data_IF_589091418753
#
_entry.id   IF_589091418753
#
_cell.length_a   1.000
_cell.length_b   1.000
_cell.length_c   1.000
_cell.angle_alpha   90.00
_cell.angle_beta   90.00
_cell.angle_gamma   90.00
#
_symmetry.space_group_name_H-M   'P 1'
#
loop_
_entity.id
_entity.type
_entity.pdbx_description
1 polymer ?
#
# COMPACT_ATOMS: atom_id res chain seq x y z
N UNK A 1 -1.09 -11.20 -10.88
CA UNK A 1 -0.16 -10.93 -9.56
C UNK A 1 0.40 -11.95 -9.19
N UNK A 2 1.25 -11.71 -8.97
CA UNK A 2 2.56 -12.31 -7.82
C UNK A 2 1.91 -11.71 -5.93
N UNK A 3 1.93 -12.65 -4.97
CA UNK A 3 1.90 -12.41 -3.88
C UNK A 3 2.55 -13.15 -2.96
N UNK A 4 2.30 -13.32 -1.60
CA UNK A 4 3.54 -14.21 -0.42
C UNK A 4 2.49 -14.08 0.40
N UNK A 5 2.33 -15.09 0.91
CA UNK A 5 1.39 -15.39 2.43
C UNK A 5 2.17 -15.65 3.11
N UNK A 6 2.12 -15.79 4.29
CA UNK A 6 2.91 -15.85 5.59
C UNK A 6 2.20 -17.24 6.60
N UNK A 7 2.61 -18.43 7.13
CA UNK A 7 2.22 -18.55 7.99
C UNK A 7 3.48 -18.77 9.30
N UNK A 8 3.25 -18.21 10.82
CA UNK A 8 3.69 -18.73 11.86
C UNK A 8 4.12 -19.88 11.97
N UNK A 9 5.20 -21.30 11.86
CA UNK A 9 5.05 -22.32 12.09
C UNK A 9 5.96 -22.95 13.82
N UNK A 10 6.30 -21.77 14.12
CA UNK A 10 7.21 -21.65 16.10
C UNK A 10 7.68 -20.54 15.68
N UNK A 11 7.91 -20.07 17.02
CA UNK A 11 8.68 -19.10 17.45
C UNK A 11 10.01 -18.33 16.66
N UNK A 12 10.78 -18.93 16.01
CA UNK A 12 11.67 -18.59 15.07
C UNK A 12 11.45 -18.55 13.14
N UNK A 13 10.78 -19.51 13.05
CA UNK A 13 10.27 -19.64 11.82
C UNK A 13 8.98 -19.39 11.34
N UNK A 14 8.93 -19.15 10.02
CA UNK A 14 7.91 -18.69 9.13
C UNK A 14 7.67 -19.59 7.89
N UNK A 15 6.58 -20.11 7.30
CA UNK A 15 6.33 -20.81 6.25
C UNK A 15 5.95 -19.46 5.24
N UNK A 16 6.65 -19.42 4.01
CA UNK A 16 6.54 -17.96 3.20
C UNK A 16 5.77 -19.05 1.86
N UNK A 17 4.23 -18.87 1.25
CA UNK A 17 3.96 -18.92 0.42
C UNK A 17 3.90 -18.45 -0.85
N UNK A 18 4.59 -18.32 -1.96
CA UNK A 18 4.61 -17.63 -3.05
C UNK A 18 3.39 -17.88 -4.05
N UNK A 19 2.58 -17.18 -4.69
CA UNK A 19 1.95 -17.84 -5.70
C UNK A 19 1.56 -16.68 -6.82
N UNK A 20 1.69 -17.14 -7.87
CA UNK A 20 1.39 -16.08 -8.84
C UNK A 20 0.23 -16.71 -9.90
N UNK A 21 -1.08 -15.92 -9.28
CA UNK A 21 -1.83 -16.13 -10.05
C UNK A 21 -2.21 -16.22 -11.91
N UNK A 22 -1.29 -15.32 -12.62
CA UNK A 22 -1.17 -15.71 -13.92
C UNK A 22 -0.22 -16.71 -14.49
N UNK A 23 0.70 -17.49 -13.89
CA UNK A 23 1.30 -18.52 -14.61
C UNK A 23 0.41 -19.81 -13.57
N UNK A 24 -0.66 -19.60 -12.84
CA UNK A 24 -1.00 -20.99 -11.75
C UNK A 24 0.03 -21.82 -10.94
N UNK A 25 1.11 -21.02 -10.62
CA UNK A 25 2.19 -21.66 -10.04
C UNK A 25 2.37 -21.40 -8.20
N UNK A 26 2.24 -21.95 -7.10
CA UNK A 26 2.69 -22.05 -6.21
C UNK A 26 4.27 -22.46 -5.10
N UNK A 27 4.90 -22.08 -4.86
CA UNK A 27 5.73 -21.97 -3.89
C UNK A 27 6.15 -21.67 -2.35
N UNK A 28 5.90 -22.74 -1.63
CA UNK A 28 6.56 -22.66 -0.38
C UNK A 28 8.14 -22.74 0.15
N UNK A 29 8.19 -21.88 1.18
CA UNK A 29 9.41 -21.66 1.19
C UNK A 29 9.38 -21.47 3.20
N UNK A 30 10.51 -21.97 3.58
CA UNK A 30 10.38 -21.68 5.44
C UNK A 30 11.95 -20.84 5.93
N UNK A 31 11.96 -19.78 6.46
CA UNK A 31 12.66 -18.88 6.37
C UNK A 31 12.47 -18.53 7.88
N UNK A 32 13.55 -18.48 8.30
CA UNK A 32 13.71 -17.44 9.63
C UNK A 32 12.83 -16.03 10.10
N UNK A 33 12.36 -15.93 11.35
CA UNK A 33 11.74 -14.91 11.69
C UNK A 33 11.74 -13.56 11.86
N UNK A 34 13.32 -13.60 11.56
CA UNK A 34 14.41 -12.01 11.34
C UNK A 34 14.08 -11.84 9.69
N UNK A 35 14.00 -12.64 9.26
CA UNK A 35 13.45 -12.38 7.56
C UNK A 35 12.04 -11.70 7.06
N UNK A 36 11.69 -11.86 7.91
CA UNK A 36 9.80 -11.08 7.54
C UNK A 36 9.84 -9.60 7.37
N UNK A 37 10.95 -9.30 7.53
CA UNK A 37 11.17 -7.56 7.35
C UNK A 37 11.65 -7.32 5.80
N UNK A 38 12.45 -8.63 5.35
CA UNK A 38 12.33 -8.53 4.13
C UNK A 38 11.16 -9.13 2.76
N UNK A 39 10.29 -9.64 3.11
CA UNK A 39 9.77 -10.38 2.32
C UNK A 39 8.41 -9.25 2.34
N UNK A 40 7.73 -9.01 1.24
CA UNK A 40 6.83 -8.65 1.04
C UNK A 40 5.15 -9.33 1.01
N UNK A 41 5.00 -9.60 2.23
CA UNK A 41 4.22 -10.23 2.49
C UNK A 41 2.95 -9.46 2.28
N UNK A 42 1.23 -9.80 1.85
CA UNK A 42 -0.06 -9.36 1.78
C UNK A 42 -0.82 -10.03 3.14
N UNK A 43 -0.46 -11.24 3.76
CA UNK A 43 -1.07 -11.97 5.38
C UNK A 43 -0.04 -12.31 5.95
N UNK A 44 0.04 -12.29 7.32
CA UNK A 44 0.35 -13.20 8.35
C UNK A 44 -0.38 -14.00 8.83
N UNK A 45 -1.07 -15.68 9.24
CA UNK A 45 -0.82 -16.35 10.16
C UNK A 45 -0.27 -16.64 11.31
N UNK A 46 -0.66 -17.05 12.34
CA UNK A 46 -0.13 -17.33 13.82
C UNK A 46 -1.32 -18.36 14.21
N UNK A 47 -0.98 -19.24 15.33
CA UNK A 47 -1.73 -19.93 15.62
C UNK A 47 -1.69 -18.98 17.38
N UNK A 48 -2.67 -19.27 18.06
CA UNK A 48 -2.87 -18.57 19.21
C UNK A 48 -1.41 -18.91 20.39
N UNK A 49 -1.16 -20.10 20.63
CA UNK A 49 -0.31 -20.44 21.34
C UNK A 49 1.39 -19.77 20.62
N UNK A 50 1.59 -19.39 20.09
CA UNK A 50 2.74 -18.33 19.57
C UNK A 50 2.61 -17.04 20.35
N UNK A 51 1.31 -16.32 20.70
CA UNK A 51 1.33 -15.32 21.37
C UNK A 51 1.94 -15.03 22.82
N UNK A 52 2.32 -15.99 23.18
CA UNK A 52 2.86 -16.74 24.39
C UNK A 52 4.47 -16.05 24.37
N UNK A 53 5.04 -16.20 22.72
CA UNK A 53 6.38 -15.34 22.88
C UNK A 53 6.20 -13.71 22.50
N UNK A 54 6.51 -13.01 23.88
CA UNK A 54 6.80 -11.93 24.00
C UNK A 54 8.03 -11.28 22.41
N UNK A 55 8.76 -12.10 21.67
CA UNK A 55 9.58 -11.69 21.31
C UNK A 55 9.17 -11.43 19.43
N UNK A 56 7.80 -12.60 19.32
CA UNK A 56 7.16 -12.63 18.17
C UNK A 56 6.40 -11.85 18.16
N UNK A 57 5.99 -11.66 19.32
CA UNK A 57 4.76 -10.82 19.46
C UNK A 57 4.97 -9.01 18.88
N UNK A 58 6.00 -8.67 19.36
CA UNK A 58 6.62 -7.10 19.43
C UNK A 58 7.14 -7.08 17.68
N UNK A 59 7.56 -8.88 17.11
CA UNK A 59 8.25 -8.67 15.73
C UNK A 59 6.30 -8.48 14.67
N UNK A 60 5.56 -9.26 15.53
CA UNK A 60 4.49 -8.56 14.54
C UNK A 60 3.57 -7.33 14.69
N UNK A 61 3.68 -6.99 16.26
CA UNK A 61 2.88 -5.82 16.03
C UNK A 61 3.49 -4.83 15.31
N UNK A 62 5.05 -4.89 15.48
CA UNK A 62 5.65 -3.68 14.29
C UNK A 62 5.50 -4.09 12.64
N UNK A 63 5.14 -5.10 12.35
CA UNK A 63 4.35 -5.54 10.63
C UNK A 63 3.32 -4.89 10.40
N UNK A 64 2.09 -4.90 11.89
CA UNK A 64 0.81 -5.18 11.78
C UNK A 64 0.35 -3.73 10.47
N UNK A 65 0.99 -2.78 11.00
CA UNK A 65 0.88 -1.85 10.13
C UNK A 65 1.15 -1.46 8.03
N UNK A 66 1.68 -2.67 7.69
CA UNK A 66 1.74 -2.95 6.38
C UNK A 66 0.65 -4.13 5.81
N UNK A 67 0.49 -4.82 6.61
CA UNK A 67 -0.28 -6.26 6.60
C UNK A 67 -1.08 -6.99 7.16
N UNK A 68 -2.13 -7.54 7.23
CA UNK A 68 -3.37 -7.94 7.97
C UNK A 68 -2.35 -9.46 8.80
N UNK A 69 -2.85 -9.33 9.84
CA UNK A 69 -2.24 -10.33 10.81
C UNK A 69 -3.45 -11.01 11.29
N UNK A 70 -3.23 -12.35 11.61
CA UNK A 70 -4.93 -12.80 11.26
C UNK A 70 -4.21 -14.46 12.80
N UNK A 71 -5.44 -14.70 13.20
CA UNK A 71 -5.38 -16.10 13.79
C UNK A 71 -6.07 -17.23 12.92
N UNK A 72 -4.48 -18.25 12.43
CA UNK A 72 -5.10 -19.09 11.51
C UNK A 72 -6.49 -20.07 12.19
N UNK A 73 -6.84 -20.01 13.45
CA UNK A 73 -7.93 -20.68 14.08
C UNK A 73 -9.13 -19.87 13.57
N UNK A 74 -9.18 -18.42 13.13
CA UNK A 74 -10.36 -17.97 12.51
C UNK A 74 -11.19 -18.44 10.62
N UNK A 75 -9.91 -19.11 10.37
CA UNK A 75 -9.84 -19.75 9.07
C UNK A 75 -9.97 -21.38 9.08
N UNK A 76 -9.71 -21.68 10.51
CA UNK A 76 -9.23 -23.37 10.61
C UNK A 76 -8.53 -23.97 9.79
N UNK A 77 -7.55 -22.90 9.39
CA UNK A 77 -5.87 -23.11 9.10
C UNK A 77 -5.05 -23.66 9.99
N UNK A 78 -4.66 -24.65 9.52
CA UNK A 78 -3.11 -25.54 10.38
C UNK A 78 -1.95 -25.41 9.31
N UNK A 79 -0.52 -25.37 10.01
CA UNK A 79 0.44 -25.28 8.90
C UNK A 79 0.24 -26.04 7.88
N UNK A 80 -0.39 -27.49 8.31
CA UNK A 80 -0.09 -28.47 7.15
C UNK A 80 -1.25 -28.43 6.04
N UNK A 81 -2.61 -27.53 6.52
CA UNK A 81 -3.37 -27.34 5.88
C UNK A 81 -2.98 -26.32 4.45
N UNK A 82 -2.37 -25.36 5.49
CA UNK A 82 -1.65 -23.77 4.53
C UNK A 82 -0.74 -24.42 3.43
N UNK A 83 0.16 -25.70 4.08
CA UNK A 83 1.22 -25.66 2.97
C UNK A 83 0.74 -25.98 1.38
N UNK A 84 -0.55 -26.76 1.78
CA UNK A 84 -1.18 -28.03 0.70
C UNK A 84 -2.41 -27.29 0.15
N UNK A 85 -2.75 -26.08 0.76
CA UNK A 85 -3.62 -24.83 0.21
C UNK A 85 -3.20 -25.25 -1.26
N UNK A 86 -4.52 -25.84 -2.43
CA UNK A 86 -4.08 -24.81 -3.42
C UNK A 86 -4.35 -23.75 -3.91
N UNK A 87 -3.92 -22.58 -5.48
CA UNK A 87 -4.17 -21.84 -5.77
C UNK A 87 -5.05 -20.88 -5.63
N UNK A 88 -6.57 -21.92 -6.06
CA UNK A 88 -7.92 -21.82 -6.05
C UNK A 88 -8.32 -20.83 -4.56
N UNK A 89 -8.35 -22.07 -3.65
CA UNK A 89 -8.26 -22.29 -2.09
C UNK A 89 -7.41 -20.45 -1.58
N UNK A 90 -6.30 -20.54 -2.11
CA UNK A 90 -5.67 -19.82 -1.28
C UNK A 90 -6.00 -18.43 -2.02
N UNK A 91 -6.00 -18.01 -2.66
CA UNK A 91 -6.88 -16.72 -3.48
C UNK A 91 -8.27 -16.48 -2.56
N UNK A 92 -9.09 -17.37 -2.47
CA UNK A 92 -10.41 -17.28 -1.59
C UNK A 92 -10.49 -17.10 -0.32
N UNK A 93 -8.87 -17.16 0.82
CA UNK A 93 -8.52 -17.35 1.66
C UNK A 93 -8.17 -15.26 1.75
N UNK A 94 -7.03 -15.11 0.58
CA UNK A 94 -6.31 -13.95 0.38
C UNK A 94 -7.59 -13.03 0.37
N UNK A 95 -8.75 -12.88 -0.46
CA UNK A 95 -9.39 -12.07 -0.85
C UNK A 95 -10.41 -11.84 -0.07
N UNK A 96 -10.37 -12.56 1.34
CA UNK A 96 -11.55 -12.76 2.51
C UNK A 96 -10.59 -11.72 3.60
N UNK A 97 -9.26 -12.49 3.44
CA UNK A 97 -8.61 -11.45 4.98
C UNK A 97 -8.24 -9.96 4.30
N UNK A 98 -7.93 -10.08 2.97
CA UNK A 98 -7.45 -8.33 2.65
C UNK A 98 -8.70 -7.54 2.58
N UNK A 99 -9.76 -8.11 2.09
CA UNK A 99 -10.96 -7.21 1.88
C UNK A 99 -11.70 -6.84 3.31
N UNK A 100 -11.46 -7.48 3.89
CA UNK A 100 -11.75 -7.08 5.81
C UNK A 100 -10.91 -6.01 6.51
N UNK A 101 -9.72 -6.45 5.90
CA UNK A 101 -8.37 -5.54 6.06
C UNK A 101 -8.55 -4.10 5.71
N UNK A 102 -8.48 -4.24 4.57
CA UNK A 102 -9.27 -2.99 3.50
C UNK A 102 -10.23 -1.93 3.61
N UNK A 103 -10.93 -3.10 4.43
CA UNK A 103 -12.77 -2.03 4.77
C UNK A 103 -12.49 -1.92 5.96
N UNK A 104 -11.54 -2.43 7.17
CA UNK A 104 -11.30 -1.74 7.79
C UNK A 104 -10.46 -0.90 8.10
N UNK A 105 -9.34 -0.59 7.29
CA UNK A 105 -8.29 0.47 6.95
C UNK A 105 -9.40 1.76 6.17
N UNK A 106 -10.24 1.39 5.94
CA UNK A 106 -11.16 2.71 5.35
C UNK A 106 -11.70 2.88 5.78
N UNK A 107 -12.71 2.22 7.03
CA UNK A 107 -13.52 2.99 8.12
C UNK A 107 -12.77 3.62 9.39
N UNK A 108 -11.80 3.59 9.61
CA UNK A 108 -10.35 4.32 10.14
C UNK A 108 -10.14 5.46 9.53
N UNK A 109 -10.10 5.38 8.80
CA UNK A 109 -9.85 6.93 7.79
C UNK A 109 -10.55 7.62 7.81
N UNK A 110 -12.10 7.07 7.70
CA UNK A 110 -13.20 7.77 8.07
C UNK A 110 -13.53 8.47 9.35
N UNK A 111 -13.63 7.53 9.91
CA UNK A 111 -13.67 7.87 11.42
C UNK A 111 -12.70 8.82 12.06
N UNK A 112 -11.40 9.11 11.30
CA UNK A 112 -10.08 9.91 11.66
C UNK A 112 -9.90 11.07 10.95
N UNK A 113 -11.08 11.13 9.83
CA UNK A 113 -10.45 12.03 8.46
C UNK A 113 -10.13 12.91 9.18
N UNK A 114 -10.72 14.05 9.50
CA UNK A 114 -10.39 15.59 10.11
C UNK A 114 -8.91 15.55 10.54
N UNK A 115 -8.85 14.59 11.56
CA UNK A 115 -7.43 14.31 12.17
C UNK A 115 -6.09 14.16 11.85
N UNK A 116 -5.92 12.79 10.22
CA UNK A 116 -5.51 13.04 9.06
C UNK A 116 -5.33 14.15 8.80
N UNK A 117 -6.48 14.55 8.08
CA UNK A 117 -6.28 15.91 7.57
C UNK A 117 -5.23 17.36 7.64
N UNK A 118 -5.85 17.00 9.05
CA UNK A 118 -5.43 18.43 9.81
C UNK A 118 -3.95 18.33 9.98
N UNK A 119 -3.52 17.36 10.48
CA UNK A 119 -2.13 16.72 10.42
C UNK A 119 -1.61 16.69 9.05
N UNK A 120 -1.92 16.20 7.87
CA UNK A 120 -0.90 16.38 6.61
C UNK A 120 -1.03 18.15 6.27
N UNK A 121 -2.12 18.82 6.49
CA UNK A 121 -2.18 20.00 6.29
C UNK A 121 -1.28 21.01 7.02
N UNK A 122 -1.09 20.53 8.01
CA UNK A 122 0.22 21.31 8.70
C UNK A 122 1.94 20.64 7.94
N UNK A 123 1.84 19.84 7.08
CA UNK A 123 2.77 18.91 6.82
C UNK A 123 3.59 19.77 5.43
N UNK A 124 2.06 20.39 4.83
CA UNK A 124 2.18 20.75 3.31
C UNK A 124 3.01 21.78 2.98
N UNK A 125 2.91 23.46 3.77
CA UNK A 125 4.77 24.43 3.99
C UNK A 125 5.37 24.01 4.93
N UNK A 126 5.65 22.97 5.14
CA UNK A 126 6.88 22.59 6.40
C UNK A 126 7.51 21.67 5.50
N UNK A 127 6.97 20.47 5.55
CA UNK A 127 7.72 19.14 4.57
C UNK A 127 6.76 18.30 4.16
N UNK A 128 7.39 18.67 2.29
CA UNK A 128 6.57 18.55 1.02
C UNK A 128 6.29 16.87 1.21
N UNK A 129 7.72 16.97 1.47
CA UNK A 129 8.40 15.20 0.73
C UNK A 129 7.06 14.27 2.08
N UNK A 130 7.47 14.98 3.10
CA UNK A 130 6.57 13.91 4.06
C UNK A 130 5.10 13.71 3.50
N UNK A 131 4.35 14.89 3.86
CA UNK A 131 3.06 15.21 3.20
C UNK A 131 2.93 14.01 2.41
N UNK A 132 3.87 13.39 1.36
CA UNK A 132 3.18 12.33 0.25
C UNK A 132 3.74 11.47 0.63
N UNK A 133 4.82 11.22 1.45
CA UNK A 133 5.34 9.73 1.67
C UNK A 133 4.33 9.02 2.98
N UNK A 134 3.26 9.97 3.30
CA UNK A 134 2.37 10.06 4.44
C UNK A 134 0.79 9.89 3.68
N UNK A 135 0.72 10.43 2.65
CA UNK A 135 -0.29 10.18 1.64
C UNK A 135 -0.35 8.86 1.11
N UNK A 136 1.53 8.43 0.50
CA UNK A 136 1.53 7.30 0.16
C UNK A 136 1.35 5.99 0.78
N UNK A 137 1.79 5.85 1.85
CA UNK A 137 1.43 4.83 2.83
C UNK A 137 -0.06 4.65 3.31
N UNK A 138 -0.94 5.97 3.24
CA UNK A 138 -2.26 6.04 3.44
C UNK A 138 -3.24 5.24 2.49
N UNK A 139 -2.41 5.75 1.11
CA UNK A 139 -3.51 5.29 -0.19
C UNK A 139 -3.19 3.83 -0.22
N UNK A 140 -2.32 3.27 0.22
CA UNK A 140 -1.26 1.93 -0.18
C UNK A 140 -2.04 0.84 1.10
N UNK A 141 -2.65 1.20 2.45
CA UNK A 141 -3.64 0.93 3.24
C UNK A 141 -4.81 0.38 3.08
N UNK A 142 -5.39 1.94 2.20
CA UNK A 142 -6.33 2.09 2.23
C UNK A 142 -7.40 1.26 0.81
N UNK A 143 -6.32 0.97 -0.02
CA UNK A 143 -6.56 0.19 -1.35
C UNK A 143 -5.81 -1.11 -1.43
N UNK A 144 -5.52 -1.36 -0.23
CA UNK A 144 -4.98 -2.95 -0.26
C UNK A 144 -4.05 -3.01 -1.75
N UNK A 145 -2.87 -2.05 -1.66
CA UNK A 145 -2.15 -2.36 -2.64
C UNK A 145 -0.86 -3.00 -2.41
N UNK A 146 -0.76 -3.76 -3.21
CA UNK A 146 0.89 -4.71 -3.28
C UNK A 146 2.12 -4.10 -3.49
N UNK A 147 1.63 -3.16 -4.57
CA UNK A 147 2.31 -2.05 -5.21
C UNK A 147 2.11 -0.71 -5.23
N UNK A 148 2.25 0.30 -4.93
CA UNK A 148 2.17 1.77 -5.62
C UNK A 148 3.04 2.56 -5.47
N UNK A 149 3.22 3.56 -6.57
CA UNK A 149 3.42 4.33 -6.87
C UNK A 149 3.29 5.76 -6.99
N UNK A 150 3.79 6.66 -6.38
CA UNK A 150 3.22 7.93 -6.43
C UNK A 150 3.62 9.28 -7.02
N UNK A 151 3.14 9.60 -8.36
CA UNK A 151 4.29 11.03 -8.81
C UNK A 151 3.73 12.06 -8.93
N UNK A 152 4.33 13.28 -8.26
CA UNK A 152 4.36 14.34 -8.03
C UNK A 152 5.03 15.89 -8.00
N UNK A 153 4.94 16.67 -8.20
CA UNK A 153 5.14 17.79 -9.02
C UNK A 153 6.03 18.22 -7.42
N UNK A 154 7.28 18.70 -7.34
CA UNK A 154 7.89 19.88 -6.38
C UNK A 154 8.94 20.83 -6.96
N UNK A 155 9.46 21.73 -6.09
CA UNK A 155 10.44 22.88 -6.62
C UNK A 155 11.54 22.41 -5.60
N UNK A 156 12.65 22.59 -6.92
CA UNK A 156 13.78 22.34 -6.14
C UNK A 156 14.31 24.00 -6.25
N UNK A 157 15.43 24.01 -5.55
CA UNK A 157 16.01 25.28 -5.58
C UNK A 157 17.36 24.84 -5.87
N UNK A 158 17.56 26.07 -7.29
CA UNK A 158 19.02 25.51 -8.52
C UNK A 158 19.53 27.02 -8.11
N UNK A 159 20.78 26.72 -7.54
CA UNK A 159 21.91 28.18 -7.53
C UNK A 159 21.94 28.42 -5.63
N UNK A 160 23.24 28.98 -5.96
CA UNK A 160 24.05 29.82 -4.46
C UNK A 160 23.10 30.93 -4.12
N UNK A 161 22.25 31.28 -4.85
CA UNK A 161 21.60 32.71 -4.53
C UNK A 161 20.09 32.14 -4.78
N UNK A 162 19.13 32.51 -4.03
CA UNK A 162 18.06 31.98 -3.61
C UNK A 162 16.82 32.26 -4.80
N UNK A 163 17.00 32.42 -5.98
CA UNK A 163 16.05 33.11 -7.20
C UNK A 163 15.68 32.39 -8.32
N UNK A 164 16.03 30.98 -8.44
CA UNK A 164 15.20 30.44 -9.00
C UNK A 164 14.49 28.71 -8.75
N UNK A 165 13.82 28.81 -8.77
CA UNK A 165 12.92 27.25 -8.61
C UNK A 165 12.84 26.50 -9.79
N UNK A 166 13.15 25.61 -9.96
CA UNK A 166 12.71 24.70 -10.71
C UNK A 166 11.72 23.32 -10.70
N UNK A 167 10.32 23.42 -11.60
CA UNK A 167 9.95 22.51 -11.01
C UNK A 167 10.56 21.08 -11.13
N UNK A 168 10.60 20.34 -10.94
CA UNK A 168 11.06 18.62 -10.73
C UNK A 168 9.53 18.15 -10.31
N UNK A 169 10.07 16.86 -10.70
CA UNK A 169 8.88 15.47 -10.36
C UNK A 169 9.60 14.80 -9.56
N UNK A 170 8.99 14.46 -8.38
CA UNK A 170 9.16 13.57 -7.49
C UNK A 170 8.48 12.21 -7.29
N UNK A 171 9.09 10.95 -7.76
CA UNK A 171 8.54 9.77 -7.58
C UNK A 171 8.88 8.80 -6.10
N UNK A 172 7.54 8.27 -5.44
CA UNK A 172 7.73 7.76 -4.19
C UNK A 172 7.65 6.48 -5.12
N UNK A 173 7.89 5.18 -4.36
CA UNK A 173 8.03 4.10 -4.72
C UNK A 173 8.60 3.36 -3.44
N UNK A 174 8.24 2.07 -3.27
CA UNK A 174 8.12 0.87 -2.32
C UNK A 174 7.73 -0.09 -1.88
N UNK A 175 8.18 -1.20 -1.45
CA UNK A 175 7.38 -2.30 -0.75
C UNK A 175 6.79 -2.40 0.36
N UNK A 176 7.25 -1.53 1.43
CA UNK A 176 6.51 -1.50 3.00
C UNK A 176 6.76 -0.04 3.01
N UNK A 177 7.93 0.65 2.88
CA UNK A 177 8.03 2.00 3.06
C UNK A 177 8.60 2.36 1.82
N UNK A 178 7.75 4.02 1.77
CA UNK A 178 8.31 4.80 0.84
C UNK A 178 9.80 5.14 0.98
N UNK A 179 10.07 5.29 -0.33
CA UNK A 179 11.36 5.90 -1.12
C UNK A 179 11.38 6.56 -2.21
N UNK A 180 11.29 8.60 -1.60
CA UNK A 180 11.27 9.23 -2.45
C UNK A 180 12.38 9.57 -3.34
N UNK A 181 12.39 9.81 -4.28
CA UNK A 181 13.63 9.86 -5.76
C UNK A 181 13.29 11.04 -6.57
N UNK A 182 14.00 11.07 -7.19
CA UNK A 182 13.95 12.90 -7.84
C UNK A 182 13.63 11.75 -9.28
N UNK A 183 12.14 12.05 -10.21
CA UNK A 183 11.87 11.58 -10.99
C UNK A 183 12.93 11.59 -12.61
N UNK A 184 12.52 11.23 -13.73
CA UNK A 184 13.42 11.59 -14.81
C UNK A 184 12.47 11.85 -16.12
N UNK A 185 12.65 11.12 -17.03
CA UNK A 185 11.91 11.82 -18.69
C UNK A 185 11.00 11.11 -18.40
N UNK A 186 10.81 9.52 -17.47
CA UNK A 186 9.72 8.53 -17.37
C UNK A 186 8.42 9.29 -16.71
N UNK A 187 8.81 9.35 -15.75
CA UNK A 187 7.54 10.76 -14.84
C UNK A 187 7.31 11.58 -15.43
N UNK A 188 7.79 12.26 -16.48
CA UNK A 188 7.55 14.13 -17.01
C UNK A 188 6.41 13.15 -17.95
N UNK A 189 6.74 11.92 -19.02
CA UNK A 189 6.21 11.69 -19.86
C UNK A 189 4.66 10.90 -19.22
N UNK A 190 4.54 10.37 -17.86
CA UNK A 190 3.37 9.70 -17.48
C UNK A 190 2.49 11.63 -16.51
N UNK A 191 3.08 11.92 -16.15
CA UNK A 191 2.51 13.41 -15.88
C UNK A 191 1.92 13.96 -16.81
N UNK A 192 3.17 14.45 -17.88
CA UNK A 192 1.83 14.89 -19.87
C UNK A 192 0.99 13.37 -20.34
N UNK A 193 1.28 12.42 -19.56
CA UNK A 193 -0.18 11.96 -20.52
C UNK A 193 -1.70 11.87 -19.76
N UNK A 194 -1.48 12.25 -18.50
CA UNK A 194 -2.64 12.30 -17.63
C UNK A 194 -2.88 14.09 -17.26
N UNK A 195 -2.89 14.86 -18.16
CA UNK A 195 -2.26 16.52 -17.53
C UNK A 195 -3.89 16.73 -17.67
N UNK A 196 -5.01 16.74 -18.40
CA UNK A 196 -6.07 16.87 -18.22
C UNK A 196 -6.95 16.24 -17.19
N UNK A 197 -6.20 14.74 -16.30
CA UNK A 197 -7.08 14.37 -15.22
C UNK A 197 -6.95 15.63 -14.12
N UNK A 198 -5.72 16.45 -14.45
CA UNK A 198 -5.00 17.31 -13.29
C UNK A 198 -6.06 18.73 -12.98
N UNK A 199 -6.77 18.79 -13.72
CA UNK A 199 -7.94 19.89 -13.89
C UNK A 199 -9.05 19.54 -12.57
N UNK A 200 -9.09 17.98 -12.58
CA UNK A 200 -9.93 17.49 -10.72
C UNK A 200 -9.18 17.81 -9.95
N UNK A 201 -9.97 17.57 -8.71
CA UNK A 201 -9.39 17.34 -7.45
C UNK A 201 -9.20 15.54 -7.13
N UNK A 202 -9.86 14.98 -7.91
CA UNK A 202 -9.84 13.49 -7.99
C UNK A 202 -10.54 12.61 -9.15
N UNK A 203 -9.54 12.06 -9.79
CA UNK A 203 -10.19 10.83 -11.07
C UNK A 203 -9.35 9.80 -10.79
N UNK A 204 -10.49 8.97 -11.11
CA UNK A 204 -9.91 7.12 -11.53
C UNK A 204 -9.73 7.60 -12.74
N UNK A 205 -8.49 7.79 -13.21
CA UNK A 205 -8.09 7.90 -14.56
C UNK A 205 -8.15 6.29 -15.35
N UNK A 206 -7.90 5.51 -15.01
CA UNK A 206 -7.52 3.83 -15.50
C UNK A 206 -8.07 3.24 -14.11
N UNK A 207 -8.72 2.09 -14.94
CA UNK A 207 -8.83 0.68 -13.89
C UNK A 207 -9.20 -0.20 -14.90
N UNK A 208 -8.46 -1.50 -14.75
CA UNK A 208 -8.10 -2.59 -15.57
C UNK A 208 -8.28 -3.78 -14.22
N UNK A 209 -9.57 -4.19 -13.89
CA UNK A 209 -9.49 -4.80 -13.07
C UNK A 209 -9.13 -6.57 -12.86
N UNK A 210 -8.79 -7.20 -14.28
CA UNK A 210 -8.20 -8.45 -14.20
C UNK A 210 -6.66 -8.35 -14.50
N UNK A 211 -5.92 -6.83 -14.73
CA UNK A 211 -4.72 -6.92 -14.13
C UNK A 211 -4.23 -6.16 -12.78
N UNK A 212 -5.67 -6.08 -12.22
CA UNK A 212 -5.51 -5.19 -11.13
C UNK A 212 -5.06 -3.87 -10.94
N UNK A 213 -4.76 -3.48 -11.88
CA UNK A 213 -3.95 -2.02 -12.35
C UNK A 213 -5.11 -0.94 -12.04
N UNK A 214 -4.80 -0.21 -11.33
CA UNK A 214 -5.34 0.74 -11.07
C UNK A 214 -5.06 2.56 -11.14
N UNK A 215 -4.90 3.66 -11.69
CA UNK A 215 -4.43 4.47 -11.51
C UNK A 215 -5.63 5.98 -11.27
N UNK A 216 -4.98 7.03 -10.42
CA UNK A 216 -5.30 7.83 -9.75
C UNK A 216 -4.88 8.84 -9.95
N UNK A 217 -5.69 10.06 -10.32
CA UNK A 217 -5.13 11.48 -10.69
C UNK A 217 -5.79 12.31 -10.24
N UNK A 218 -4.88 13.44 -10.22
CA UNK A 218 -5.90 14.75 -9.68
C UNK A 218 -5.14 15.82 -9.04
N UNK A 219 -5.19 16.42 -8.57
CA UNK A 219 -4.74 18.01 -8.10
C UNK A 219 -5.17 18.17 -6.50
N UNK A 220 -3.88 17.96 -5.62
CA UNK A 220 -3.97 18.23 -4.13
C UNK A 220 -3.23 20.33 -3.98
N UNK A 221 -3.97 21.11 -3.55
CA UNK A 221 -3.30 22.62 -3.46
C UNK A 221 -2.71 23.31 -5.20
N UNK A 222 -3.78 22.91 -6.05
CA UNK A 222 -2.98 23.08 -7.25
C UNK A 222 -1.83 22.65 -7.81
N UNK A 223 -1.54 21.30 -6.94
CA UNK A 223 -0.09 20.15 -6.95
C UNK A 223 -0.71 18.85 -7.66
N UNK A 224 -0.09 18.97 -8.85
CA UNK A 224 -0.78 17.08 -9.38
C UNK A 224 0.22 16.48 -8.97
N UNK A 225 -0.97 14.93 -8.99
CA UNK A 225 -0.50 14.03 -8.48
C UNK A 225 -0.70 12.69 -9.49
N UNK A 226 0.07 11.99 -9.46
CA UNK A 226 -0.30 10.57 -10.06
C UNK A 226 0.15 9.37 -9.26
N UNK A 227 -1.15 8.63 -8.93
CA UNK A 227 -0.71 7.09 -8.22
C UNK A 227 -1.04 6.21 -9.34
N UNK A 228 -0.18 5.20 -9.18
CA UNK A 228 -0.34 3.91 -9.88
C UNK A 228 -0.34 2.92 -9.29
N UNK A 229 -0.81 1.75 -8.59
CA UNK A 229 -1.38 0.84 -8.13
C UNK A 229 -1.33 -0.79 -8.66
N UNK A 230 -0.73 -1.17 -8.10
CA UNK A 230 -1.72 -2.95 -8.48
C UNK A 230 -2.24 -3.29 -7.09
N UNK A 231 -3.46 -3.77 -6.75
CA UNK A 231 -4.29 -3.86 -5.97
C UNK A 231 -5.57 -5.18 -6.98
N UNK A 232 -5.98 -5.85 -5.69
CA UNK A 232 -6.94 -6.96 -5.88
C UNK A 232 -8.17 -6.61 -6.35
N UNK A 233 -8.83 -5.14 -5.61
CA UNK A 233 -10.29 -4.86 -6.42
C UNK A 233 -10.08 -3.60 -5.54
N UNK A 234 -11.17 -2.90 -6.82
CA UNK A 234 -11.51 -1.64 -6.54
C UNK A 234 -12.88 -1.11 -6.08
N UNK A 235 -13.68 -0.91 -4.83
CA UNK A 235 -14.82 -1.34 -4.55
C UNK A 235 -15.08 0.81 -4.61
N UNK A 236 -16.84 0.95 -4.70
CA UNK A 236 -17.46 2.04 -4.60
C UNK A 236 -16.99 2.46 -3.56
N UNK A 237 -17.52 2.09 -2.18
CA UNK A 237 -16.85 2.79 -1.02
C UNK A 237 -15.21 2.82 -0.88
N UNK A 238 -14.32 2.57 -1.48
CA UNK A 238 -13.08 2.89 -1.74
C UNK A 238 -13.20 3.75 -1.80
N UNK A 239 -13.35 4.11 -3.68
CA UNK A 239 -13.37 5.07 -4.31
C UNK A 239 -13.92 6.64 -3.88
N UNK A 240 -15.17 6.13 -3.03
CA UNK A 240 -15.92 7.25 -2.51
C UNK A 240 -14.63 8.08 -1.03
N UNK A 241 -14.30 7.08 -0.45
CA UNK A 241 -13.64 7.32 0.65
C UNK A 241 -12.23 7.83 0.20
N UNK A 242 -11.67 7.72 -0.74
CA UNK A 242 -10.15 8.39 -1.45
C UNK A 242 -10.74 9.30 -1.65
N UNK A 243 -12.02 9.27 -3.06
CA UNK A 243 -12.23 11.07 -3.17
C UNK A 243 -12.47 11.92 -1.90
N UNK A 244 -13.20 11.40 -1.09
CA UNK A 244 -13.49 12.31 -0.14
C UNK A 244 -12.38 13.06 0.86
N UNK A 245 -11.01 12.09 0.96
CA UNK A 245 -10.43 12.27 1.70
C UNK A 245 -9.56 13.45 0.80
N UNK A 246 -8.96 12.99 -0.52
CA UNK A 246 -8.19 14.07 -1.27
C UNK A 246 -9.10 14.93 -1.62
N UNK A 247 -10.08 15.38 -1.46
CA UNK A 247 -11.09 16.96 -1.06
C UNK A 247 -10.78 17.14 -0.39
N UNK A 248 -10.85 16.75 1.01
CA UNK A 248 -10.74 17.51 2.08
C UNK A 248 -9.30 18.16 1.83
N UNK A 249 -8.02 17.43 1.25
CA UNK A 249 -6.84 18.00 1.68
C UNK A 249 -6.83 19.11 0.38
N UNK A 250 -7.66 19.27 -0.13
CA UNK A 250 -7.54 20.64 -0.96
C UNK A 250 -8.32 21.45 -1.02
N UNK A 251 -8.80 21.61 0.42
CA UNK A 251 -9.64 22.54 0.65
C UNK A 251 -8.81 22.77 1.32
#
# INVERSE_FOLDING_TARGET
>A
MQCQMGYVKNSNQLVVKEMNFVNNTNTSKVIGIEELSNHNLQVLFYEEEQLEDDSLKETMLASAKFFPIRSAGDLSLTVDSFEKLEITEAKHVLDKVLGNWVLQNNITLLEELFQVVDHLNELWPNDRTAFFEELWFMLKNNLGANEIKLVYNDLKKIGKNEDKNALIQVIIEGDKIPNPKEGGELEKRLMDNYKDEFVNLFSVAEFIPEKGQLVLAGSIKKSPFLVMANINDFTMLQKSIIQTFITALSR
#
